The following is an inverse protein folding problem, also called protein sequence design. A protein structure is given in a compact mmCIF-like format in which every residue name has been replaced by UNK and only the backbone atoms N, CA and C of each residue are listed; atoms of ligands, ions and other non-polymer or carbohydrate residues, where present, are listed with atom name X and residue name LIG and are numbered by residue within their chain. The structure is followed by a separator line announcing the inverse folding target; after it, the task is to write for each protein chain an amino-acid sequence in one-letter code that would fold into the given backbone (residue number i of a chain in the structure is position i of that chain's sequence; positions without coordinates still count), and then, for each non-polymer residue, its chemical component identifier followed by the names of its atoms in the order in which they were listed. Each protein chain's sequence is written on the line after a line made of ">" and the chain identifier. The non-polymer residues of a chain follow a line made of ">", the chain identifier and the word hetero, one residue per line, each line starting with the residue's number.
data_IF_833627990124
#
_entry.id   IF_833627990124
#
_cell.length_a   1.000
_cell.length_b   1.000
_cell.length_c   1.000
_cell.angle_alpha   90.00
_cell.angle_beta   90.00
_cell.angle_gamma   90.00
#
_symmetry.space_group_name_H-M   'P 1'
#
loop_
_entity.id
_entity.type
_entity.pdbx_description
1 polymer ?
#
# COMPACT_ATOMS: atom_id res chain seq x y z
N UNK A 1 5.55 0.57 13.70
CA UNK A 1 6.72 0.53 13.81
C UNK A 1 7.58 0.02 15.11
N UNK A 2 9.22 -0.43 15.17
CA UNK A 2 9.28 -0.49 16.13
C UNK A 2 9.48 0.36 17.40
N UNK A 3 9.02 1.46 17.37
CA UNK A 3 8.78 2.86 18.06
C UNK A 3 7.69 2.75 17.95
N UNK A 4 6.55 2.31 18.38
CA UNK A 4 5.08 1.92 18.66
C UNK A 4 4.20 3.20 17.66
N UNK A 5 4.72 3.78 16.72
CA UNK A 5 4.19 4.52 15.89
C UNK A 5 3.47 3.51 14.57
N UNK A 6 2.28 4.14 13.92
CA UNK A 6 1.38 3.22 13.35
C UNK A 6 1.40 3.92 12.28
N UNK A 7 1.81 3.25 10.96
CA UNK A 7 1.64 3.59 9.52
C UNK A 7 0.54 3.52 8.56
N UNK A 8 -0.53 3.90 8.56
CA UNK A 8 -1.91 4.37 7.31
C UNK A 8 -1.45 3.44 6.22
N UNK A 9 -1.70 2.10 5.74
CA UNK A 9 -1.50 1.07 4.85
C UNK A 9 -2.46 0.66 4.17
N UNK A 10 -3.01 1.23 2.97
CA UNK A 10 -4.15 0.22 1.88
C UNK A 10 -3.52 -0.39 1.50
N UNK A 11 -4.47 -1.95 1.20
CA UNK A 11 -3.86 -3.04 0.69
C UNK A 11 -4.87 -3.16 -0.78
N UNK A 12 -4.55 -3.29 -1.85
CA UNK A 12 -5.20 -3.43 -3.04
C UNK A 12 -4.98 -5.15 -3.10
N UNK A 13 -6.09 -5.87 -3.04
CA UNK A 13 -5.31 -7.07 -4.05
C UNK A 13 -6.30 -7.95 -5.41
N UNK A 14 -5.58 -8.58 -5.62
CA UNK A 14 -5.93 -9.20 -6.96
C UNK A 14 -7.24 -9.24 -7.37
N UNK A 15 -8.07 -9.20 -8.17
CA UNK A 15 -9.37 -9.20 -8.66
C UNK A 15 -9.24 -10.47 -9.12
N UNK A 16 -8.79 -11.04 -9.88
CA UNK A 16 -9.00 -12.94 -9.43
C UNK A 16 -8.37 -13.89 -8.84
N UNK A 17 -8.68 -14.64 -8.27
CA UNK A 17 -8.13 -15.86 -7.53
C UNK A 17 -6.94 -15.32 -6.66
N UNK A 18 -7.22 -15.20 -5.42
CA UNK A 18 -5.55 -15.04 -4.51
C UNK A 18 -5.81 -16.20 -4.48
N UNK A 19 -4.17 -16.49 -4.99
CA UNK A 19 -3.33 -17.75 -4.90
C UNK A 19 -2.98 -17.57 -3.36
N UNK A 20 -3.35 -18.18 -2.05
CA UNK A 20 -2.62 -17.64 -0.86
C UNK A 20 -1.18 -17.13 -0.42
N UNK A 21 -0.86 -17.33 -1.93
CA UNK A 21 0.32 -16.44 -1.58
C UNK A 21 1.17 -15.93 -2.92
N UNK A 22 0.16 -14.38 -3.19
CA UNK A 22 0.21 -13.63 -4.07
C UNK A 22 1.82 -12.94 -3.36
N UNK A 23 2.66 -12.42 -4.58
CA UNK A 23 3.85 -11.45 -4.83
C UNK A 23 3.10 -9.93 -3.53
N UNK A 24 4.09 -9.17 -3.09
CA UNK A 24 3.67 -7.93 -2.70
C UNK A 24 4.11 -6.78 -3.28
N UNK A 25 3.94 -5.67 -3.75
CA UNK A 25 4.46 -4.66 -3.89
C UNK A 25 4.34 -3.57 -3.12
N UNK A 26 5.11 -2.98 -2.32
CA UNK A 26 5.08 -2.02 -1.31
C UNK A 26 5.74 -0.54 -1.74
N UNK A 27 4.44 0.63 -2.01
CA UNK A 27 4.99 1.82 -2.30
C UNK A 27 4.72 2.52 -0.93
N UNK A 28 5.67 3.26 -0.58
CA UNK A 28 5.55 3.93 0.30
C UNK A 28 5.78 5.78 0.10
N UNK A 29 4.96 6.33 0.38
CA UNK A 29 4.63 7.75 -0.26
C UNK A 29 4.71 8.94 0.62
N UNK A 30 5.16 10.02 0.57
CA UNK A 30 4.90 11.09 1.25
C UNK A 30 3.45 12.02 0.91
N UNK A 31 2.75 11.95 -0.20
CA UNK A 31 1.81 12.70 -0.92
C UNK A 31 0.54 12.11 -0.76
N UNK A 32 0.32 10.91 0.22
CA UNK A 32 -0.84 10.63 0.60
C UNK A 32 -1.09 9.30 -0.66
N UNK A 33 -1.18 8.02 0.39
CA UNK A 33 -1.59 6.79 -0.09
C UNK A 33 -2.84 6.65 -1.50
N UNK A 34 -4.39 7.54 -1.21
CA UNK A 34 -5.28 7.36 -1.84
C UNK A 34 -4.49 7.99 -3.11
N UNK A 35 -4.10 9.55 -3.13
CA UNK A 35 -3.36 9.89 -4.53
C UNK A 35 -2.48 9.13 -5.02
N UNK A 36 -1.55 8.05 -4.33
CA UNK A 36 -0.28 7.57 -5.14
C UNK A 36 -1.03 6.36 -5.71
N UNK A 37 -1.97 5.17 -4.83
CA UNK A 37 -2.57 3.71 -5.57
C UNK A 37 -2.56 3.93 -7.03
N UNK A 38 -3.83 4.88 -7.67
CA UNK A 38 -4.38 5.16 -9.20
C UNK A 38 -3.25 4.68 -10.00
N UNK A 39 -1.78 5.25 -9.32
CA UNK A 39 -0.70 5.01 -10.13
C UNK A 39 0.39 3.79 -10.26
N UNK A 40 -0.46 2.16 -9.19
CA UNK A 40 0.13 1.28 -8.90
C UNK A 40 -0.84 0.12 -9.61
N UNK A 41 -2.30 0.42 -8.96
CA UNK A 41 -3.23 -0.47 -9.15
C UNK A 41 -3.14 -1.19 -10.33
N UNK A 42 -2.36 -0.85 -11.59
CA UNK A 42 -2.47 -1.43 -12.69
C UNK A 42 -1.82 -3.13 -12.33
N UNK A 43 -0.90 -3.42 -10.99
CA UNK A 43 -0.29 -4.58 -10.92
C UNK A 43 -1.44 -5.74 -10.43
N UNK A 44 -2.10 -5.02 -9.67
CA UNK A 44 -3.07 -5.94 -8.63
C UNK A 44 -3.84 -6.85 -10.07
N UNK A 45 -4.12 -6.58 -11.52
CA UNK A 45 -4.23 -7.42 -12.72
C UNK A 45 -3.62 -7.79 -12.74
N UNK A 46 -2.09 -8.09 -12.25
CA UNK A 46 -0.88 -9.10 -12.80
C UNK A 46 -0.62 -9.68 -11.68
N UNK A 47 -2.02 -9.96 -10.69
CA UNK A 47 -1.59 -11.06 -9.63
C UNK A 47 -0.86 -10.52 -8.46
N UNK A 48 -0.37 -9.36 -8.34
CA UNK A 48 -0.12 -8.81 -7.22
C UNK A 48 -1.06 -8.30 -6.04
N UNK A 49 -0.31 -8.26 -4.96
CA UNK A 49 -0.48 -7.65 -3.80
C UNK A 49 0.00 -6.12 -3.85
N UNK A 50 -0.79 -5.58 -3.52
CA UNK A 50 -0.46 -3.75 -3.70
C UNK A 50 -0.60 -3.29 -2.33
N UNK A 51 0.57 -2.92 -1.59
CA UNK A 51 0.66 -2.18 -0.06
C UNK A 51 0.87 -0.79 -0.24
N UNK A 52 0.38 0.47 -0.35
CA UNK A 52 0.36 2.05 -0.53
C UNK A 52 0.58 2.20 0.87
N UNK A 53 1.76 2.81 1.64
CA UNK A 53 1.85 2.76 2.56
C UNK A 53 2.02 4.95 2.99
N UNK A 54 1.21 5.28 3.78
CA UNK A 54 1.92 6.44 3.97
C UNK A 54 3.17 6.61 5.36
N UNK A 55 3.87 7.62 4.70
CA UNK A 55 5.56 7.72 5.07
C UNK A 55 5.11 8.83 6.18
N UNK A 56 6.04 8.35 7.26
CA UNK A 56 5.98 9.36 8.70
C UNK A 56 5.73 10.54 8.75
N UNK A 57 6.39 11.57 7.49
CA UNK A 57 5.74 13.00 6.87
C UNK A 57 4.48 13.38 6.43
N UNK A 58 3.61 12.45 6.46
CA UNK A 58 2.45 12.53 5.98
C UNK A 58 1.26 12.45 7.06
N UNK A 59 1.77 12.12 8.45
CA UNK A 59 0.92 11.91 9.62
C UNK A 59 1.30 13.39 10.43
N UNK A 60 -0.45 13.98 10.30
CA UNK A 60 -0.45 15.05 11.35
C UNK A 60 -0.24 14.44 12.77
N UNK A 61 1.15 14.94 13.09
CA UNK A 61 1.11 14.58 14.83
C UNK A 61 0.69 15.79 15.41
N UNK A 62 -0.77 15.39 15.60
CA UNK A 62 -1.58 16.11 16.62
C UNK A 62 -0.89 16.70 18.16
#
# INVERSE_FOLDING_TARGET
>A
MRDGVFLPTDLYLPTDRFPHESPCILVRTPNGRGVTAPLYQHFTKEGYILAVQDTRSCLSLD
#
